data_IF_705362340319
#
_entry.id   IF_705362340319
#
_cell.length_a   1.000
_cell.length_b   1.000
_cell.length_c   1.000
_cell.angle_alpha   90.00
_cell.angle_beta   90.00
_cell.angle_gamma   90.00
#
_symmetry.space_group_name_H-M   'P 1'
#
loop_
_entity.id
_entity.type
_entity.pdbx_description
1 polymer ?
#
# COMPACT_ATOMS: atom_id res chain seq x y z
N UNK A 1 -13.43 21.93 16.74
CA UNK A 1 -14.53 21.73 16.07
C UNK A 1 -15.01 21.01 17.38
N UNK A 2 -16.74 21.49 17.84
CA UNK A 2 -17.18 20.79 18.72
C UNK A 2 -16.80 19.66 18.88
N UNK A 3 -16.49 19.57 20.18
CA UNK A 3 -16.31 18.41 20.69
C UNK A 3 -17.41 16.73 20.59
N UNK A 4 -19.04 17.25 20.37
CA UNK A 4 -19.76 16.65 19.88
C UNK A 4 -19.10 16.06 18.60
N UNK A 5 -19.11 16.62 17.78
CA UNK A 5 -18.98 16.32 16.18
C UNK A 5 -17.38 14.84 16.75
N UNK A 6 -16.33 15.36 17.45
CA UNK A 6 -15.52 14.51 17.09
C UNK A 6 -15.63 13.32 18.12
N UNK A 7 -16.52 13.05 18.92
CA UNK A 7 -17.21 11.81 19.12
C UNK A 7 -18.23 11.19 18.16
N UNK A 8 -18.98 11.74 17.78
CA UNK A 8 -19.44 11.10 16.43
C UNK A 8 -18.70 10.16 15.15
N UNK A 9 -17.71 11.18 15.42
CA UNK A 9 -16.73 10.72 14.12
C UNK A 9 -15.69 9.39 14.74
N UNK A 10 -15.37 9.55 16.00
CA UNK A 10 -14.58 8.63 16.82
C UNK A 10 -15.58 7.17 16.83
N UNK A 11 -16.55 6.95 17.35
CA UNK A 11 -17.59 6.04 17.18
C UNK A 11 -17.92 5.44 15.78
N UNK A 12 -18.41 6.27 14.73
CA UNK A 12 -18.19 5.87 13.44
C UNK A 12 -17.21 5.34 12.63
N UNK A 13 -15.38 5.87 13.32
CA UNK A 13 -14.77 5.10 12.66
C UNK A 13 -14.32 3.70 13.43
N UNK A 14 -14.49 3.91 14.62
CA UNK A 14 -14.59 2.28 15.69
C UNK A 14 -15.58 1.59 14.74
N UNK A 15 -17.26 1.84 14.40
CA UNK A 15 -17.76 0.87 13.99
C UNK A 15 -17.36 0.36 12.31
N UNK A 16 -16.42 1.28 11.64
CA UNK A 16 -16.28 0.48 10.69
C UNK A 16 -14.87 -0.52 10.53
N UNK A 17 -14.82 -0.98 11.70
CA UNK A 17 -13.84 -2.39 12.14
C UNK A 17 -15.10 -3.55 11.68
N UNK A 18 -16.72 -3.44 11.82
CA UNK A 18 -17.07 -4.73 11.51
C UNK A 18 -17.57 -4.73 9.77
N UNK A 19 -17.82 -3.46 8.97
CA UNK A 19 -17.38 -4.17 7.12
C UNK A 19 -16.08 -3.98 6.86
N UNK A 20 -15.10 -3.53 7.15
CA UNK A 20 -13.93 -3.82 6.80
C UNK A 20 -13.29 -5.45 7.32
N UNK A 21 -13.88 -6.31 8.30
CA UNK A 21 -13.66 -7.18 8.68
C UNK A 21 -14.50 -8.61 7.54
N UNK A 22 -15.86 -7.91 7.48
CA UNK A 22 -16.22 -8.62 6.40
C UNK A 22 -16.07 -8.65 5.26
N UNK A 23 -15.57 -7.50 4.33
CA UNK A 23 -14.66 -7.36 3.54
C UNK A 23 -13.59 -8.04 3.52
N UNK A 24 -12.53 -8.55 4.55
CA UNK A 24 -11.39 -8.97 4.93
C UNK A 24 -11.73 -10.23 4.70
N UNK A 25 -13.06 -11.03 5.69
CA UNK A 25 -13.16 -12.06 5.12
C UNK A 25 -13.64 -12.48 3.93
N UNK A 26 -14.14 -11.60 3.01
CA UNK A 26 -14.57 -12.42 1.77
C UNK A 26 -13.50 -12.29 0.97
N UNK A 27 -12.27 -11.16 0.52
CA UNK A 27 -11.35 -11.32 0.07
C UNK A 27 -10.53 -12.39 0.66
N UNK A 28 -9.80 -12.00 1.45
CA UNK A 28 -8.78 -13.35 2.29
C UNK A 28 -9.21 -15.00 2.64
N UNK A 29 -10.49 -15.05 2.43
CA UNK A 29 -10.85 -16.63 2.48
C UNK A 29 -10.81 -16.71 0.72
N UNK A 30 -11.29 -16.49 -0.03
CA UNK A 30 -11.37 -16.41 -1.11
C UNK A 30 -9.72 -16.34 -1.52
N UNK A 31 -8.79 -15.76 -1.46
CA UNK A 31 -7.25 -16.56 -1.78
C UNK A 31 -6.56 -17.15 -0.90
N UNK A 32 -7.25 -17.79 0.24
CA UNK A 32 -5.97 -18.82 1.01
C UNK A 32 -7.17 -20.03 0.84
N UNK A 33 -7.92 -19.80 0.30
CA UNK A 33 -9.08 -21.42 -0.64
C UNK A 33 -8.01 -22.01 -1.60
N UNK A 34 -7.61 -20.64 -2.16
CA UNK A 34 -6.88 -20.84 -3.70
C UNK A 34 -5.33 -20.23 -3.42
N UNK A 35 -4.71 -21.41 -2.46
CA UNK A 35 -2.97 -20.67 -2.18
C UNK A 35 -2.51 -21.47 -3.80
N UNK A 36 -2.87 -22.37 -4.18
CA UNK A 36 -1.77 -22.42 -5.51
C UNK A 36 -2.29 -21.45 -6.67
N UNK A 37 -2.92 -20.61 -6.92
CA UNK A 37 -3.01 -19.93 -7.75
C UNK A 37 -2.22 -18.47 -7.24
N UNK A 38 -2.36 -18.38 -5.88
CA UNK A 38 -1.51 -17.42 -5.44
C UNK A 38 0.15 -17.42 -5.75
N UNK A 39 0.78 -18.62 -6.05
CA UNK A 39 1.87 -19.17 -6.05
C UNK A 39 2.13 -19.53 -7.29
N UNK A 40 1.37 -19.31 -8.65
CA UNK A 40 1.29 -19.13 -9.69
C UNK A 40 1.55 -17.90 -10.30
N UNK A 41 0.44 -17.44 -10.06
CA UNK A 41 -0.17 -15.89 -10.58
C UNK A 41 0.41 -14.90 -9.81
N UNK A 42 1.38 -13.91 -10.19
CA UNK A 42 2.26 -12.90 -10.11
C UNK A 42 0.93 -11.82 -10.16
N UNK A 43 0.00 -11.62 -10.92
CA UNK A 43 -0.82 -10.70 -10.77
C UNK A 43 -1.72 -10.53 -9.04
N UNK A 44 -2.05 -12.02 -8.97
CA UNK A 44 -2.88 -12.06 -7.80
C UNK A 44 -1.61 -11.85 -6.58
N UNK A 45 -1.03 -11.54 -6.52
CA UNK A 45 0.19 -11.24 -5.16
C UNK A 45 0.13 -10.04 -5.09
N UNK A 46 0.15 -9.11 -6.12
CA UNK A 46 -0.24 -7.62 -6.22
C UNK A 46 -1.54 -7.56 -5.08
N UNK A 47 -2.63 -8.20 -5.85
CA UNK A 47 -3.83 -8.06 -5.21
C UNK A 47 -4.22 -8.40 -4.21
N UNK A 48 -3.65 -9.88 -3.71
CA UNK A 48 -3.41 -10.59 -2.57
C UNK A 48 -2.97 -9.48 -1.31
N UNK A 49 -1.64 -9.10 -1.64
CA UNK A 49 -1.09 -8.03 -0.52
C UNK A 49 -1.80 -6.60 -0.41
N UNK A 50 -2.05 -6.29 -1.73
CA UNK A 50 -3.13 -4.59 -1.49
C UNK A 50 -4.38 -5.07 -0.21
N UNK A 51 -4.97 -6.11 -0.93
CA UNK A 51 -6.46 -6.52 -0.10
C UNK A 51 -5.82 -6.47 1.29
N UNK A 52 -4.41 -7.31 1.68
CA UNK A 52 -4.09 -7.57 3.49
C UNK A 52 -3.74 -5.95 4.05
N UNK A 53 -3.18 -5.30 2.73
CA UNK A 53 -2.92 -3.71 2.89
C UNK A 53 -4.26 -3.09 3.31
N UNK A 54 -5.41 -3.15 2.57
CA UNK A 54 -6.63 -2.32 3.06
C UNK A 54 -7.21 -2.79 4.35
N UNK A 55 -6.92 -3.69 4.60
CA UNK A 55 -7.43 -4.02 6.44
C UNK A 55 -6.56 -3.58 7.17
N UNK A 56 -5.01 -3.93 6.72
CA UNK A 56 -4.44 -3.03 7.85
C UNK A 56 -4.49 -1.54 8.10
N UNK A 57 -4.51 -0.73 6.79
CA UNK A 57 -4.85 0.78 6.15
C UNK A 57 -6.20 0.83 7.13
N UNK A 58 -7.45 0.32 7.13
CA UNK A 58 -8.66 0.80 8.00
C UNK A 58 -8.72 0.08 8.87
N UNK A 59 -8.33 -1.01 9.68
CA UNK A 59 -7.63 -1.11 11.20
C UNK A 59 -6.72 -0.17 11.79
N UNK A 60 -5.85 0.61 11.30
CA UNK A 60 -5.06 1.99 11.76
C UNK A 60 -5.55 2.84 12.14
N UNK A 61 -6.31 3.23 11.06
CA UNK A 61 -6.87 4.50 10.99
C UNK A 61 -8.44 4.53 11.83
N UNK A 62 -9.18 3.38 12.12
CA UNK A 62 -9.86 3.62 13.08
C UNK A 62 -9.19 3.53 14.82
N UNK A 63 -8.07 2.97 14.61
CA UNK A 63 -7.36 3.17 16.02
C UNK A 63 -7.25 4.67 15.98
N UNK A 64 -6.27 5.18 15.14
CA UNK A 64 -6.09 6.62 14.99
C UNK A 64 -7.17 7.64 15.17
N UNK A 65 -8.50 7.29 14.71
CA UNK A 65 -9.35 7.76 15.45
C UNK A 65 -10.34 7.94 16.74
N UNK A 66 -9.30 6.97 17.92
CA UNK A 66 -9.08 7.55 19.40
C UNK A 66 -8.81 8.89 19.63
N UNK A 67 -8.86 9.46 20.16
CA UNK A 67 -8.49 10.69 21.02
C UNK A 67 -7.22 10.47 21.62
N UNK A 68 -6.97 9.11 22.42
CA UNK A 68 -5.76 8.88 23.17
C UNK A 68 -4.74 9.00 22.04
N UNK A 69 -4.97 8.12 21.23
CA UNK A 69 -3.96 7.66 20.09
C UNK A 69 -3.58 9.31 19.11
N UNK A 70 -4.55 9.61 18.80
CA UNK A 70 -4.53 10.73 17.81
C UNK A 70 -4.43 11.82 18.90
N UNK A 71 -3.82 12.32 19.89
CA UNK A 71 -3.25 13.22 20.79
C UNK A 71 -1.75 12.97 20.26
N UNK A 72 -1.22 11.74 20.17
CA UNK A 72 -0.08 11.66 20.01
C UNK A 72 0.32 11.60 18.28
N UNK A 73 -0.38 11.50 17.19
CA UNK A 73 0.18 10.64 16.16
C UNK A 73 -0.56 12.09 14.85
N UNK A 74 -1.69 12.32 15.84
CA UNK A 74 -2.23 13.92 14.65
C UNK A 74 -0.96 15.24 14.79
N UNK A 75 -0.80 15.79 13.70
CA UNK A 75 0.12 16.71 13.10
C UNK A 75 1.69 15.98 13.02
N UNK A 76 1.87 14.51 13.26
CA UNK A 76 3.18 13.95 12.66
C UNK A 76 3.08 13.03 11.54
N UNK A 77 4.51 12.42 11.16
CA UNK A 77 4.68 11.67 10.34
C UNK A 77 4.09 10.53 10.65
N UNK A 78 2.87 9.45 11.16
CA UNK A 78 2.16 8.85 11.68
C UNK A 78 1.44 8.69 10.87
N UNK A 79 0.56 9.62 10.48
CA UNK A 79 -0.83 10.44 9.80
C UNK A 79 -0.36 10.02 7.93
N UNK A 80 1.26 10.44 7.87
CA UNK A 80 1.64 10.39 6.27
C UNK A 80 1.95 8.96 6.51
N UNK A 81 2.69 7.97 7.09
CA UNK A 81 2.80 6.54 7.19
C UNK A 81 1.16 6.33 6.78
N UNK A 82 0.13 6.58 7.32
CA UNK A 82 -1.44 5.77 7.46
C UNK A 82 -1.94 6.12 5.57
N UNK A 83 -2.33 7.44 5.26
CA UNK A 83 -2.20 7.58 4.19
C UNK A 83 -1.57 7.19 3.01
N UNK A 84 -0.12 6.86 3.49
CA UNK A 84 0.34 6.13 2.11
C UNK A 84 0.52 4.45 2.12
N UNK A 85 -0.41 4.01 3.69
CA UNK A 85 -0.95 2.52 3.41
C UNK A 85 -1.73 2.11 2.80
N UNK A 86 -3.07 3.35 2.52
CA UNK A 86 -4.49 3.31 1.97
C UNK A 86 -3.91 3.75 0.93
N UNK A 87 -3.18 4.59 0.07
CA UNK A 87 -3.15 5.10 -1.23
C UNK A 87 -2.34 4.05 -2.08
N UNK A 88 -1.28 4.00 -1.39
CA UNK A 88 0.02 3.48 -2.21
C UNK A 88 0.18 1.79 -1.69
N UNK A 89 -0.12 1.28 -1.25
CA UNK A 89 -0.03 -0.25 -0.05
C UNK A 89 -0.72 -0.89 -0.70
N UNK A 90 -2.18 -0.44 -0.54
CA UNK A 90 -3.80 -0.79 -1.26
C UNK A 90 -3.73 -0.71 -2.76
N UNK A 91 -4.50 0.79 -2.82
CA UNK A 91 -4.84 1.41 -4.22
C UNK A 91 -4.19 1.08 -5.74
N UNK A 92 -2.67 1.64 -5.35
CA UNK A 92 -1.59 1.80 -6.16
C UNK A 92 -1.51 0.21 -6.10
N UNK A 93 -0.57 -1.13 -5.26
CA UNK A 93 -0.18 -2.45 -5.62
C UNK A 93 -1.82 -2.89 -6.41
N UNK A 94 -3.03 -3.06 -5.73
CA UNK A 94 -3.99 -3.40 -6.71
C UNK A 94 -3.99 -3.06 -8.09
N UNK A 95 -3.81 -1.83 -8.09
CA UNK A 95 -3.97 -0.89 -9.51
C UNK A 95 -2.77 -1.89 -10.56
N UNK A 96 -1.26 -1.80 -9.78
CA UNK A 96 -0.54 -2.66 -10.85
C UNK A 96 -1.19 -4.29 -11.45
N UNK A 97 -1.61 -4.59 -9.83
CA UNK A 97 -1.93 -6.09 -10.25
C UNK A 97 -2.98 -6.34 -11.22
N UNK A 98 -4.27 -5.76 -10.92
CA UNK A 98 -4.79 -5.21 -12.04
C UNK A 98 -4.14 -5.06 -14.09
N UNK A 99 -3.72 -4.35 -14.16
CA UNK A 99 -2.62 -3.71 -14.69
C UNK A 99 -1.99 -4.72 -15.93
N UNK A 100 -1.46 -5.85 -14.44
CA UNK A 100 -0.58 -6.89 -14.70
C UNK A 100 -1.60 -8.04 -15.87
N UNK A 101 -3.07 -8.16 -14.54
CA UNK A 101 -3.93 -8.90 -15.46
C UNK A 101 -4.98 -8.81 -16.69
N UNK A 102 -4.95 -7.11 -17.06
CA UNK A 102 -5.82 -6.92 -17.76
C UNK A 102 -5.05 -6.71 -18.91
N UNK A 103 -4.09 -6.36 -19.13
CA UNK A 103 -3.01 -5.67 -20.32
C UNK A 103 -2.92 -6.70 -21.41
N UNK A 104 -2.38 -8.03 -21.17
CA UNK A 104 -1.97 -9.42 -21.86
C UNK A 104 -3.15 -9.49 -22.31
N UNK A 105 -4.97 -9.44 -21.89
CA UNK A 105 -5.50 -10.05 -22.18
C UNK A 105 -6.49 -8.75 -23.24
N UNK A 106 -5.88 -7.65 -22.93
CA UNK A 106 -6.90 -6.95 -24.12
C UNK A 106 -5.74 -6.98 -24.81
N UNK A 107 -4.31 -6.95 -25.27
CA UNK A 107 -3.37 -6.77 -26.48
C UNK A 107 -3.26 -7.91 -27.03
N UNK A 108 -3.80 -8.97 -26.74
CA UNK A 108 -3.29 -10.43 -26.90
C UNK A 108 -2.25 -10.90 -27.16
N UNK A 109 -1.28 -10.54 -25.68
CA UNK A 109 0.01 -11.06 -26.18
C UNK A 109 0.62 -10.70 -24.52
N UNK A 110 1.35 -11.63 -24.14
CA UNK A 110 2.11 -11.89 -23.10
C UNK A 110 3.79 -11.12 -22.91
N UNK A 111 3.80 -10.56 -21.31
CA UNK A 111 4.62 -9.79 -20.93
C UNK A 111 6.19 -10.78 -21.30
N UNK A 112 7.23 -9.56 -22.12
CA UNK A 112 8.11 -10.60 -22.97
C UNK A 112 9.12 -11.04 -21.47
N UNK A 113 8.92 -10.32 -20.34
CA UNK A 113 10.16 -10.79 -19.00
C UNK A 113 9.30 -11.15 -18.08
N UNK A 114 8.75 -11.79 -17.28
CA UNK A 114 8.02 -12.53 -16.37
C UNK A 114 9.21 -11.54 -15.31
N UNK A 115 10.22 -12.19 -15.12
CA UNK A 115 11.14 -11.48 -13.95
C UNK A 115 10.68 -10.60 -13.75
N UNK A 116 10.62 -8.97 -14.30
CA UNK A 116 10.53 -7.64 -14.20
C UNK A 116 9.38 -7.50 -13.58
N UNK A 117 8.18 -8.69 -13.61
CA UNK A 117 7.00 -8.75 -12.77
C UNK A 117 7.33 -8.57 -11.43
N UNK A 118 8.25 -9.62 -11.12
CA UNK A 118 8.55 -10.14 -9.77
C UNK A 118 9.64 -8.91 -9.25
N UNK A 119 10.57 -8.86 -9.83
CA UNK A 119 11.37 -7.35 -9.20
C UNK A 119 10.69 -6.18 -9.26
N UNK A 120 9.66 -5.85 -9.74
CA UNK A 120 8.47 -4.51 -9.86
C UNK A 120 8.31 -4.67 -8.02
N UNK A 121 7.07 -6.25 -8.33
CA UNK A 121 6.48 -6.69 -6.51
C UNK A 121 7.28 -6.14 -5.39
N UNK A 122 8.84 -7.15 -5.44
CA UNK A 122 9.79 -6.47 -4.51
C UNK A 122 9.75 -5.44 -4.07
N UNK A 123 10.41 -4.76 -5.39
CA UNK A 123 10.76 -3.03 -5.44
C UNK A 123 9.47 -2.41 -4.38
N UNK A 124 8.27 -2.16 -4.89
CA UNK A 124 7.39 -1.68 -4.31
C UNK A 124 7.25 -2.27 -2.99
N UNK A 125 7.31 -3.67 -2.90
CA UNK A 125 6.99 -4.19 -1.46
C UNK A 125 7.80 -4.07 -0.16
N UNK A 126 8.94 -4.19 -0.31
CA UNK A 126 10.31 -3.38 0.03
C UNK A 126 10.61 -1.91 0.52
N UNK A 127 10.57 -1.81 -0.66
CA UNK A 127 10.15 0.03 -0.66
C UNK A 127 9.38 0.35 0.21
N UNK A 128 7.97 0.05 0.50
CA UNK A 128 6.64 0.72 1.03
C UNK A 128 7.23 0.34 2.44
N UNK A 129 7.64 -1.02 2.50
CA UNK A 129 7.68 -1.44 4.01
C UNK A 129 8.78 -0.56 4.64
N UNK A 130 9.50 -0.47 4.32
CA UNK A 130 10.68 0.91 4.92
C UNK A 130 10.04 2.32 5.10
N UNK A 131 9.19 2.39 3.95
CA UNK A 131 8.82 4.22 4.20
C UNK A 131 7.45 3.57 5.38
N UNK A 132 6.31 3.17 5.15
CA UNK A 132 5.76 2.97 6.22
C UNK A 132 6.47 3.02 7.74
N UNK A 133 6.89 1.62 8.16
CA UNK A 133 7.83 1.49 9.34
C UNK A 133 8.30 2.72 9.70
N UNK A 134 9.46 3.12 9.49
CA UNK A 134 9.88 4.53 9.14
C UNK A 134 9.23 5.83 9.82
N UNK A 135 8.20 6.06 9.59
CA UNK A 135 7.15 7.06 9.18
C UNK A 135 6.11 6.44 10.49
N UNK A 136 5.83 5.34 10.67
CA UNK A 136 5.11 5.49 11.89
C UNK A 136 6.43 5.25 13.40
N UNK A 137 6.85 4.95 13.47
CA UNK A 137 8.01 5.05 14.14
C UNK A 137 8.35 6.30 14.46
N UNK A 138 9.08 6.89 13.38
CA UNK A 138 9.36 8.78 13.50
C UNK A 138 8.17 9.21 13.83
N UNK A 139 7.18 9.02 13.21
CA UNK A 139 5.75 9.81 13.61
C UNK A 139 5.37 9.77 15.40
N UNK A 140 5.41 8.38 16.08
CA UNK A 140 5.13 8.65 17.14
C UNK A 140 6.27 8.77 18.32
N UNK A 141 7.60 9.12 17.57
CA UNK A 141 8.33 9.51 18.65
C UNK A 141 8.51 10.90 18.32
N UNK A 142 7.99 11.61 17.51
CA UNK A 142 7.59 12.98 16.90
C UNK A 142 6.66 13.39 17.87
N UNK A 143 5.66 12.67 17.96
CA UNK A 143 4.42 12.90 19.04
C UNK A 143 4.60 13.01 20.48
N UNK A 144 5.57 12.24 20.98
CA UNK A 144 5.95 12.06 22.18
C UNK A 144 6.74 13.01 22.60
N UNK A 145 7.78 13.63 21.50
CA UNK A 145 8.17 14.59 21.77
C UNK A 145 7.59 15.80 22.00
N UNK A 146 6.90 16.02 21.32
CA UNK A 146 6.15 17.70 21.60
C UNK A 146 4.84 17.39 22.45
N UNK A 147 4.79 16.26 23.08
CA UNK A 147 4.07 16.77 24.26
C UNK A 147 4.89 16.42 25.68
N UNK A 148 6.53 16.48 25.49
CA UNK A 148 7.32 16.98 26.37
C UNK A 148 7.50 18.44 26.56
N UNK A 149 7.07 18.83 27.76
CA UNK A 149 6.97 20.21 27.98
C UNK A 149 8.68 20.80 27.96
N UNK A 150 9.98 19.62 28.37
CA UNK A 150 10.74 20.48 28.80
C UNK A 150 11.90 20.36 27.52
N UNK A 151 11.09 19.68 26.22
CA UNK A 151 11.83 19.76 24.99
C UNK A 151 11.30 20.97 24.19
N UNK A 152 12.33 21.28 22.94
CA UNK A 152 12.23 22.27 21.99
C UNK A 152 10.98 21.58 20.73
N UNK A 153 10.13 22.68 20.15
CA UNK A 153 9.52 22.12 18.49
C UNK A 153 10.75 21.93 17.69
N UNK A 154 11.77 22.44 17.98
CA UNK A 154 13.05 21.65 16.99
C UNK A 154 13.65 20.36 17.11
N UNK A 155 13.63 20.15 18.48
CA UNK A 155 14.31 18.50 18.96
C UNK A 155 13.09 17.82 18.11
N UNK A 156 11.97 17.85 18.17
CA UNK A 156 11.46 16.99 17.94
C UNK A 156 11.15 16.84 15.93
N UNK A 157 11.36 18.00 15.73
CA UNK A 157 11.73 18.25 14.16
C UNK A 157 13.53 17.21 13.99
N UNK A 158 14.54 17.43 14.84
CA UNK A 158 15.57 16.81 14.12
C UNK A 158 15.87 15.73 14.69
N UNK A 159 14.86 15.02 15.54
CA UNK A 159 14.51 13.59 16.09
C UNK A 159 14.06 12.95 14.83
N UNK A 160 13.14 13.44 13.89
CA UNK A 160 12.69 12.79 12.85
C UNK A 160 13.57 12.60 11.59
N UNK A 161 14.73 13.28 11.21
CA UNK A 161 15.60 13.25 10.18
C UNK A 161 15.79 11.58 9.69
N UNK A 162 16.50 10.90 11.14
CA UNK A 162 16.94 9.60 10.36
C UNK A 162 15.87 9.15 9.48
N UNK A 163 14.66 8.85 10.14
CA UNK A 163 13.54 7.85 10.05
C UNK A 163 12.97 8.50 8.52
N UNK A 164 13.43 10.19 8.03
CA UNK A 164 13.14 10.99 6.59
C UNK A 164 13.94 10.29 6.03
N UNK A 165 15.34 10.25 6.26
CA UNK A 165 16.32 9.72 5.24
C UNK A 165 15.89 7.91 5.09
N UNK A 166 15.15 7.18 5.70
CA UNK A 166 14.66 5.86 5.39
C UNK A 166 13.53 5.93 4.52
N UNK A 167 12.63 6.73 5.00
CA UNK A 167 11.26 7.07 4.02
C UNK A 167 12.18 7.49 2.27
N UNK A 168 13.11 8.06 2.39
CA UNK A 168 14.04 8.93 0.85
C UNK A 168 14.28 7.60 0.48
N UNK A 169 14.89 6.30 1.15
CA UNK A 169 15.64 5.40 0.56
C UNK A 169 14.12 3.92 0.27
N UNK A 170 13.11 3.93 1.18
CA UNK A 170 11.65 3.73 0.56
C UNK A 170 11.12 4.07 -0.76
N UNK A 171 11.12 5.30 -0.43
CA UNK A 171 10.27 5.69 -1.60
C UNK A 171 11.27 5.57 -3.04
N UNK A 172 12.37 5.67 -3.33
CA UNK A 172 13.91 5.26 -4.32
C UNK A 172 13.34 4.41 -4.38
N UNK A 173 13.30 3.16 -3.47
CA UNK A 173 13.08 1.74 -4.15
C UNK A 173 11.63 1.28 -4.89
N UNK A 174 10.45 2.19 -4.14
CA UNK A 174 9.53 2.03 -4.94
C UNK A 174 9.28 2.86 -6.59
N UNK A 175 10.01 3.98 -6.49
CA UNK A 175 10.08 4.48 -7.95
C UNK A 175 11.07 3.50 -9.04
N UNK A 176 11.97 2.98 -8.48
CA UNK A 176 12.77 2.00 -9.42
C UNK A 176 11.51 0.96 -9.63
N UNK A 177 10.45 0.45 -8.54
CA UNK A 177 9.89 -0.54 -8.88
C UNK A 177 8.80 -0.03 -10.09
N UNK A 178 8.45 1.47 -10.20
CA UNK A 178 7.76 2.18 -11.07
C UNK A 178 8.28 1.90 -12.42
N UNK A 179 9.67 2.38 -12.63
CA UNK A 179 10.32 2.57 -13.52
C UNK A 179 10.15 1.20 -14.59
N UNK A 180 10.29 -0.06 -13.58
CA UNK A 180 10.11 -1.31 -13.98
C UNK A 180 9.09 -1.59 -14.23
N UNK A 181 7.78 -1.15 -13.83
CA UNK A 181 6.54 -0.97 -14.34
C UNK A 181 6.75 -0.90 -15.70
N UNK A 182 6.57 0.73 -16.08
CA UNK A 182 6.84 1.55 -17.58
C UNK A 182 7.64 0.52 -18.64
N UNK A 183 8.85 0.07 -18.41
CA UNK A 183 9.61 -0.67 -18.87
C UNK A 183 8.41 -2.14 -19.16
N UNK A 184 8.19 -2.93 -18.72
CA UNK A 184 7.16 -3.84 -19.10
C UNK A 184 5.37 -3.56 -19.66
N UNK A 185 5.33 -2.04 -19.32
CA UNK A 185 3.75 -1.80 -20.01
C UNK A 185 4.61 -1.36 -21.51
N UNK A 186 5.35 -0.34 -21.47
CA UNK A 186 6.06 -0.52 -23.02
C UNK A 186 6.43 -1.24 -24.35
N UNK A 187 7.17 -2.40 -23.27
CA UNK A 187 7.70 -3.61 -24.18
C UNK A 187 6.28 -4.17 -24.43
N UNK A 188 5.34 -4.45 -23.70
CA UNK A 188 3.96 -5.06 -24.59
C UNK A 188 3.37 -4.18 -25.88
N UNK A 189 3.51 -2.61 -25.55
CA UNK A 189 2.93 -1.71 -26.03
C UNK A 189 3.12 -2.02 -27.78
N UNK A 190 4.68 -2.07 -27.55
CA UNK A 190 5.81 -2.17 -28.74
C UNK A 190 6.08 -3.17 -29.73
N UNK A 191 5.36 -4.35 -28.82
CA UNK A 191 5.00 -5.48 -29.57
C UNK A 191 4.35 -6.04 -30.40
N UNK A 192 4.84 -6.49 -31.71
CA UNK A 192 3.94 -6.86 -32.65
C UNK A 192 2.79 -7.53 -32.22
N UNK A 193 1.98 -7.96 -32.97
CA UNK A 193 0.78 -8.47 -32.70
C UNK A 193 0.83 -9.69 -33.37
N UNK A 194 0.83 -10.36 -32.76
CA UNK A 194 0.38 -12.21 -32.83
C UNK A 194 -0.59 -11.87 -33.95
N UNK A 195 -0.33 -12.58 -35.50
CA UNK A 195 -1.23 -12.72 -36.02
C UNK A 195 -2.22 -14.02 -35.66
N UNK A 196 -3.46 -13.55 -35.00
CA UNK A 196 -4.31 -14.72 -34.54
C UNK A 196 -4.89 -15.31 -35.88
N UNK A 197 -3.78 -17.11 -35.93
CA UNK A 197 -4.55 -17.72 -36.75
C UNK A 197 -5.96 -18.24 -36.62
N UNK A 198 -6.52 -18.44 -37.32
CA UNK A 198 -8.20 -18.31 -37.02
C UNK A 198 -8.56 -19.96 -36.87
N UNK A 199 -7.86 -20.76 -36.39
CA UNK A 199 -8.28 -22.18 -36.09
C UNK A 199 -7.74 -22.71 -34.73
N UNK A 200 -8.77 -23.37 -33.65
CA UNK A 200 -9.79 -24.13 -34.23
C UNK A 200 -10.89 -23.98 -32.98
N UNK A 201 -12.14 -23.64 -33.86
CA UNK A 201 -13.22 -24.34 -33.46
C UNK A 201 -13.84 -25.30 -34.13
N UNK A 202 -13.59 -26.42 -33.10
CA UNK A 202 -14.32 -27.21 -32.78
C UNK A 202 -14.48 -27.72 -31.46
#
# INVERSE_FOLDING_TARGET
>A
MPTWVVTLSVVHSVMMFIPVIAVAANQHVTVARNTWALKESLPLRFIAFGALMYTFASFQGSIEALRSVNTITHFTHYTVGHAHLGAYAFVSIVMFGAAYHIMPRMMGRDFSRPGLIQLHFWLVVLGFAIYFFSLSIGGVLQGLAMLDATRSFAESVILTKPYLEARSIGGTMMTLGHIVFAINIIGILCKPRAVQNPVAAE
#
